data_IF_871635563512
#
_entry.id   IF_871635563512
#
_cell.length_a   1.000
_cell.length_b   1.000
_cell.length_c   1.000
_cell.angle_alpha   90.00
_cell.angle_beta   90.00
_cell.angle_gamma   90.00
#
_symmetry.space_group_name_H-M   'P 1'
#
loop_
_entity.id
_entity.type
_entity.pdbx_description
1 polymer ?
#
# COMPACT_ATOMS: atom_id res chain seq x y z
N UNK A 1 -6.72 -25.30 11.47
CA UNK A 1 -7.69 -24.33 10.09
C UNK A 1 -6.56 -24.30 9.37
N UNK A 2 -6.83 -24.19 8.21
CA UNK A 2 -6.05 -24.18 6.58
C UNK A 2 -5.97 -22.73 6.60
N UNK A 3 -4.14 -22.84 6.67
CA UNK A 3 -4.00 -21.46 6.00
C UNK A 3 -3.91 -21.80 4.71
N UNK A 4 -4.79 -21.32 3.45
CA UNK A 4 -5.31 -21.15 2.28
C UNK A 4 -4.58 -20.10 1.93
N UNK A 5 -3.51 -20.57 0.65
CA UNK A 5 -2.45 -19.26 0.19
C UNK A 5 -3.43 -17.81 0.17
N UNK A 6 -2.76 -16.87 0.20
CA UNK A 6 -2.98 -15.46 0.03
C UNK A 6 -3.22 -15.25 -1.75
N UNK A 7 -4.28 -15.22 -2.16
CA UNK A 7 -4.45 -15.06 -3.53
C UNK A 7 -4.26 -13.74 -4.16
N UNK A 8 -3.19 -13.21 -4.99
CA UNK A 8 -3.16 -11.90 -5.43
C UNK A 8 -4.10 -10.74 -5.87
N UNK A 9 -4.38 -10.03 -5.70
CA UNK A 9 -5.43 -9.11 -5.60
C UNK A 9 -7.05 -9.42 -4.97
N UNK A 10 -6.88 -10.48 -4.31
CA UNK A 10 -8.36 -10.66 -3.50
C UNK A 10 -8.52 -10.24 -1.83
N UNK A 11 -9.33 -10.21 -1.25
CA UNK A 11 -8.93 -9.70 0.08
C UNK A 11 -9.28 -10.99 0.58
N UNK A 12 -8.24 -10.94 1.70
CA UNK A 12 -8.61 -12.11 2.50
C UNK A 12 -9.08 -11.43 3.80
N UNK A 13 -9.91 -12.04 5.16
CA UNK A 13 -9.82 -11.87 5.86
C UNK A 13 -9.42 -12.92 6.99
N UNK A 14 -8.39 -12.46 7.85
CA UNK A 14 -7.28 -13.25 8.69
C UNK A 14 -7.26 -12.55 10.12
N UNK A 15 -6.52 -13.41 10.89
CA UNK A 15 -6.03 -13.11 12.20
C UNK A 15 -4.39 -12.68 11.77
N UNK A 16 -4.42 -11.24 12.24
CA UNK A 16 -2.87 -10.83 12.09
C UNK A 16 -1.91 -11.27 13.01
N UNK A 17 -0.54 -11.31 13.49
CA UNK A 17 -0.07 -12.07 14.49
C UNK A 17 1.16 -11.48 14.40
N UNK A 18 1.52 -11.20 15.94
CA UNK A 18 3.14 -10.79 15.61
C UNK A 18 3.58 -12.21 15.33
N UNK A 19 5.06 -12.11 14.74
CA UNK A 19 5.83 -12.99 13.98
C UNK A 19 6.69 -13.88 14.48
N UNK A 20 7.08 -12.91 15.97
CA UNK A 20 7.86 -13.83 17.33
C UNK A 20 7.36 -14.25 18.06
N UNK A 21 5.87 -13.56 18.54
CA UNK A 21 4.97 -14.15 19.72
C UNK A 21 4.56 -15.18 19.24
N UNK A 22 3.38 -14.78 18.45
CA UNK A 22 2.23 -15.42 17.71
C UNK A 22 0.98 -14.91 18.09
N UNK A 23 1.24 -13.85 19.15
CA UNK A 23 -0.13 -13.30 19.38
C UNK A 23 -0.97 -12.59 18.45
N UNK A 24 -2.01 -12.14 19.09
CA UNK A 24 -3.15 -12.09 17.79
C UNK A 24 -3.06 -10.38 18.05
N UNK A 25 -2.92 -9.47 16.87
CA UNK A 25 -3.11 -7.96 16.89
C UNK A 25 -4.10 -7.55 16.74
N UNK A 26 -4.62 -8.18 15.65
CA UNK A 26 -6.01 -7.63 15.01
C UNK A 26 -6.77 -8.95 14.46
N UNK A 27 -7.74 -8.76 13.97
CA UNK A 27 -8.57 -9.29 12.59
C UNK A 27 -9.19 -8.17 11.36
N UNK A 28 -8.36 -8.69 10.37
CA UNK A 28 -8.56 -7.69 9.53
C UNK A 28 -8.31 -8.14 7.90
N UNK A 29 -8.44 -7.20 6.90
CA UNK A 29 -8.11 -7.89 5.93
C UNK A 29 -7.22 -7.64 5.23
N UNK A 30 -6.08 -8.62 4.49
CA UNK A 30 -4.96 -8.70 3.57
C UNK A 30 -5.48 -8.95 2.23
N UNK A 31 -4.47 -7.72 1.95
CA UNK A 31 -4.38 -7.85 0.32
C UNK A 31 -2.81 -7.96 -0.08
N UNK A 32 -2.61 -8.80 -1.16
CA UNK A 32 -1.24 -9.48 -1.56
C UNK A 32 -1.56 -9.16 -2.83
N UNK A 33 -0.40 -7.69 -3.77
CA UNK A 33 -0.11 -7.21 -4.96
C UNK A 33 1.26 -7.53 -5.34
N UNK A 34 1.63 -8.88 -6.01
CA UNK A 34 2.70 -9.53 -6.51
C UNK A 34 3.41 -8.31 -7.51
N UNK A 35 5.03 -8.02 -7.26
CA UNK A 35 5.40 -7.21 -8.50
C UNK A 35 5.33 -8.03 -9.45
N UNK A 36 4.90 -7.27 -11.06
CA UNK A 36 5.18 -5.51 -10.88
C UNK A 36 3.85 -5.48 -11.41
N UNK A 37 2.76 -5.54 -10.66
CA UNK A 37 1.59 -5.57 -10.92
C UNK A 37 1.05 -4.89 -9.53
N UNK A 38 1.58 -3.83 -8.71
CA UNK A 38 1.54 -2.91 -7.58
C UNK A 38 1.80 -1.68 -8.19
N UNK A 39 1.69 -0.49 -7.16
CA UNK A 39 1.98 0.64 -6.95
C UNK A 39 3.15 0.81 -7.47
N UNK A 40 3.90 0.68 -6.84
CA UNK A 40 5.56 0.54 -6.31
C UNK A 40 6.15 0.23 -7.02
N UNK A 41 5.64 -1.52 -7.97
CA UNK A 41 6.24 -2.19 -8.59
C UNK A 41 6.79 -2.91 -8.02
N UNK A 42 6.73 -3.10 -6.66
CA UNK A 42 7.60 -4.38 -6.23
C UNK A 42 6.60 -5.31 -5.36
N UNK A 43 6.89 -6.01 -4.49
CA UNK A 43 5.69 -6.93 -3.94
C UNK A 43 5.39 -6.23 -2.80
N UNK A 44 4.09 -5.99 -2.71
CA UNK A 44 3.88 -5.40 -1.81
C UNK A 44 2.10 -5.90 -0.67
N UNK A 45 2.12 -6.09 0.16
CA UNK A 45 1.01 -6.16 1.05
C UNK A 45 0.28 -5.13 1.94
N UNK A 46 -1.07 -5.18 1.55
CA UNK A 46 -2.10 -3.95 2.77
C UNK A 46 -2.66 -4.69 3.48
N UNK A 47 -2.17 -4.11 4.67
CA UNK A 47 -3.18 -4.82 5.79
C UNK A 47 -4.38 -3.41 6.04
N UNK A 48 -5.49 -3.96 6.23
CA UNK A 48 -6.64 -3.47 6.56
C UNK A 48 -7.07 -3.65 7.66
N UNK A 49 -6.82 -2.85 8.86
CA UNK A 49 -6.69 -3.08 10.29
C UNK A 49 -8.00 -2.04 11.05
N UNK A 50 -8.45 -2.70 11.66
CA UNK A 50 -9.54 -1.55 13.14
C UNK A 50 -8.23 -0.28 13.22
N UNK A 51 -8.88 0.72 13.09
CA UNK A 51 -7.54 2.57 13.14
C UNK A 51 -7.95 2.72 14.82
N UNK A 52 -7.59 1.67 15.43
CA UNK A 52 -7.43 2.11 16.90
C UNK A 52 -5.99 2.25 17.32
N UNK A 53 -5.46 2.97 18.46
CA UNK A 53 -3.89 3.52 18.30
C UNK A 53 -3.55 2.55 18.67
N UNK A 54 -3.42 1.81 19.84
CA UNK A 54 -3.15 0.25 20.25
C UNK A 54 -2.97 -0.37 19.33
N UNK A 55 -3.90 -0.99 18.48
CA UNK A 55 -4.01 -1.97 17.25
C UNK A 55 -2.75 -1.62 16.53
N UNK A 56 -3.32 -0.29 15.65
CA UNK A 56 -2.08 0.35 14.73
C UNK A 56 -0.44 0.32 15.47
N UNK A 57 -0.30 1.01 16.46
CA UNK A 57 0.78 0.74 17.34
C UNK A 57 1.51 -0.81 17.33
N UNK A 58 0.74 -1.52 17.73
CA UNK A 58 1.02 -2.68 18.02
C UNK A 58 1.67 -3.73 16.53
N UNK A 59 0.64 -3.51 15.25
CA UNK A 59 1.16 -3.99 14.32
C UNK A 59 2.35 -3.24 13.77
N UNK A 60 2.50 -1.74 14.03
CA UNK A 60 3.36 -1.38 13.53
C UNK A 60 5.04 -1.80 14.07
N UNK A 61 5.14 -2.44 15.39
CA UNK A 61 5.88 -2.46 16.38
C UNK A 61 6.71 -3.97 15.98
N UNK A 62 5.54 -4.90 15.97
CA UNK A 62 5.49 -6.12 15.44
C UNK A 62 6.28 -6.09 13.69
N UNK A 63 5.79 -5.20 13.00
CA UNK A 63 6.84 -5.26 11.42
C UNK A 63 7.88 -4.96 11.74
N UNK A 64 8.21 -3.81 12.41
CA UNK A 64 9.87 -3.58 12.20
C UNK A 64 10.77 -4.62 12.78
N UNK A 65 10.02 -6.01 13.76
CA UNK A 65 10.72 -7.24 13.88
C UNK A 65 10.77 -8.16 13.22
N UNK A 66 10.76 -7.71 11.80
CA UNK A 66 10.92 -8.53 10.96
C UNK A 66 12.12 -8.13 10.10
N UNK A 67 12.68 -8.94 9.66
CA UNK A 67 14.09 -8.60 8.86
C UNK A 67 13.76 -7.84 7.78
N UNK A 68 14.99 -6.66 7.26
CA UNK A 68 14.85 -6.28 6.52
C UNK A 68 13.37 -5.12 6.72
N UNK A 69 12.89 -5.17 7.50
CA UNK A 69 11.56 -3.59 7.61
C UNK A 69 11.93 -3.34 8.14
N UNK A 70 11.48 -1.44 7.17
CA UNK A 70 11.76 -0.36 7.76
C UNK A 70 10.48 0.53 7.63
N UNK A 71 10.31 1.83 8.87
CA UNK A 71 9.75 2.83 8.26
C UNK A 71 10.16 3.43 6.95
N UNK A 72 9.01 3.82 6.28
CA UNK A 72 8.89 4.63 5.13
C UNK A 72 9.47 5.60 5.20
N UNK A 73 10.16 6.42 4.71
CA UNK A 73 10.18 7.92 4.17
C UNK A 73 9.08 8.41 3.56
N UNK A 74 8.59 9.92 4.14
CA UNK A 74 7.38 11.05 2.96
C UNK A 74 7.87 10.69 1.55
N UNK A 75 6.45 10.04 0.96
CA UNK A 75 6.59 10.15 -0.11
C UNK A 75 6.95 9.10 -1.23
N UNK A 76 8.16 7.97 -0.21
CA UNK A 76 9.09 7.04 -0.69
C UNK A 76 8.38 6.31 -1.66
N UNK A 77 6.81 5.54 -1.23
CA UNK A 77 6.30 4.83 -1.88
C UNK A 77 6.26 5.05 -3.83
N UNK A 78 6.00 6.83 -3.69
CA UNK A 78 5.72 7.23 -4.99
C UNK A 78 7.17 7.14 -5.41
N UNK A 79 7.67 7.53 -4.91
CA UNK A 79 9.14 7.47 -5.59
C UNK A 79 9.84 6.39 -5.95
N UNK A 80 9.12 5.53 -5.12
CA UNK A 80 10.08 4.30 -5.88
C UNK A 80 9.33 3.70 -7.01
N UNK A 81 7.40 4.05 -6.93
CA UNK A 81 7.02 3.67 -8.19
C UNK A 81 7.55 4.67 -9.58
N UNK A 82 7.76 5.80 -8.97
CA UNK A 82 8.68 6.78 -10.39
C UNK A 82 10.26 5.69 -10.63
N UNK A 83 11.03 5.56 -9.72
CA UNK A 83 12.39 4.80 -10.38
C UNK A 83 11.80 3.64 -10.61
N UNK A 84 10.80 2.53 -10.52
CA UNK A 84 10.46 1.41 -11.56
C UNK A 84 9.56 1.68 -12.46
N UNK A 85 9.52 2.95 -13.07
CA UNK A 85 8.45 3.56 -13.76
C UNK A 85 7.48 2.77 -14.02
N UNK A 86 6.66 2.82 -13.12
CA UNK A 86 5.31 3.02 -12.64
C UNK A 86 4.43 4.09 -12.83
N UNK A 87 5.43 5.31 -12.52
CA UNK A 87 4.60 7.03 -12.52
C UNK A 87 5.87 7.61 -13.42
N UNK A 88 5.42 8.57 -14.60
CA UNK A 88 6.61 9.61 -14.65
C UNK A 88 6.11 10.45 -14.15
N UNK A 89 7.12 11.42 -14.27
CA UNK A 89 7.11 12.98 -13.50
C UNK A 89 6.02 13.30 -13.76
N UNK A 90 5.08 13.84 -14.14
CA UNK A 90 3.40 14.58 -14.71
C UNK A 90 2.65 13.82 -14.03
N UNK A 91 2.57 12.25 -13.63
CA UNK A 91 2.04 11.67 -13.47
C UNK A 91 2.34 11.62 -11.74
N UNK A 92 3.44 11.78 -11.45
CA UNK A 92 3.76 12.32 -9.66
C UNK A 92 3.51 13.44 -9.08
N UNK A 93 3.57 14.33 -9.81
CA UNK A 93 3.33 15.83 -10.37
C UNK A 93 1.48 16.41 -10.00
N UNK A 94 0.87 15.15 -10.39
CA UNK A 94 -0.63 15.05 -10.42
C UNK A 94 -1.62 14.19 -9.31
N UNK A 95 -0.28 13.60 -8.74
CA UNK A 95 -0.85 12.26 -7.83
C UNK A 95 -0.86 13.86 -6.32
N UNK A 96 0.42 14.57 -6.56
CA UNK A 96 0.31 15.67 -5.28
C UNK A 96 -0.51 16.56 -5.40
N UNK A 97 -0.99 17.15 -6.61
CA UNK A 97 -1.85 17.95 -6.64
C UNK A 97 -3.14 17.37 -6.51
N UNK A 98 -3.55 15.90 -6.96
CA UNK A 98 -5.05 15.31 -6.18
C UNK A 98 -4.59 15.05 -4.73
N UNK A 99 -3.38 15.21 -4.06
CA UNK A 99 -3.93 14.92 -2.78
C UNK A 99 -4.21 16.43 -1.62
N UNK A 100 -3.72 17.61 -2.83
CA UNK A 100 -3.70 18.65 -2.29
C UNK A 100 -5.26 19.21 -2.58
N UNK A 101 -5.80 19.06 -3.21
CA UNK A 101 -7.36 19.16 -4.01
C UNK A 101 -8.09 19.88 -3.11
N UNK A 102 -8.55 21.43 -3.14
CA UNK A 102 -9.38 21.89 -2.43
C UNK A 102 -10.54 22.32 -2.90
N UNK A 103 -10.95 22.14 -4.27
CA UNK A 103 -11.63 21.48 -4.95
C UNK A 103 -11.91 21.14 -6.27
N UNK A 104 -13.84 20.89 -6.32
CA UNK A 104 -13.53 20.13 -7.31
C UNK A 104 -12.55 20.04 -8.74
N UNK A 105 -12.83 21.31 -8.89
CA UNK A 105 -11.91 21.75 -10.28
C UNK A 105 -10.14 21.21 -10.42
N UNK A 106 -9.71 21.53 -9.15
CA UNK A 106 -8.36 21.19 -8.63
C UNK A 106 -8.46 19.62 -8.81
N UNK A 107 -9.19 18.89 -8.17
CA UNK A 107 -9.21 17.52 -8.44
C UNK A 107 -9.41 16.88 -9.62
N UNK A 108 -10.21 17.47 -10.45
CA UNK A 108 -10.19 16.75 -11.73
C UNK A 108 -9.28 17.09 -12.63
N UNK A 109 -8.74 18.39 -12.37
CA UNK A 109 -7.64 18.78 -13.55
C UNK A 109 -6.79 17.59 -12.52
N UNK A 110 -6.00 17.71 -11.62
CA UNK A 110 -5.19 16.90 -10.76
C UNK A 110 -5.01 14.81 -11.66
N UNK A 111 -6.68 14.69 -11.19
CA UNK A 111 -6.89 13.25 -12.02
C UNK A 111 -6.62 12.67 -13.24
N UNK A 112 -7.11 14.57 -14.09
CA UNK A 112 -6.46 14.23 -15.73
C UNK A 112 -4.76 13.79 -15.79
N UNK A 113 -4.31 14.43 -14.69
CA UNK A 113 -2.65 14.40 -14.71
C UNK A 113 -2.47 12.92 -14.19
N UNK A 114 -2.42 12.41 -13.01
CA UNK A 114 -2.33 11.38 -12.85
C UNK A 114 -3.07 9.87 -13.01
N UNK A 115 -4.06 10.38 -14.16
CA UNK A 115 -4.56 9.16 -14.88
C UNK A 115 -3.72 8.35 -16.37
N UNK A 116 -2.63 8.93 -16.29
CA UNK A 116 -1.67 8.70 -17.45
C UNK A 116 -1.28 7.26 -17.91
N UNK A 117 -0.95 6.84 -16.90
CA UNK A 117 0.36 5.94 -16.87
C UNK A 117 -0.47 3.90 -16.40
N UNK A 118 -1.52 4.20 -15.94
CA UNK A 118 -2.40 2.18 -16.05
C UNK A 118 -2.02 1.83 -17.66
N UNK A 119 -0.98 1.99 -18.46
CA UNK A 119 -1.31 0.86 -19.16
C UNK A 119 -1.81 -0.25 -18.99
N UNK A 120 -3.34 -0.36 -19.45
CA UNK A 120 -3.72 -1.44 -19.39
C UNK A 120 -3.26 -2.28 -20.51
N UNK A 121 -2.27 -3.35 -19.34
CA UNK A 121 -2.12 -4.70 -19.89
C UNK A 121 -3.39 -5.70 -20.49
N UNK A 122 -4.27 -5.73 -21.50
CA UNK A 122 -4.40 -6.74 -21.91
C UNK A 122 -3.75 -7.28 -22.88
#
# INVERSE_FOLDING_TARGET
MTTSPVEPRMAHFRRIRHPKTGQVLDRGLILWFPGPRSFTGEDSVELQIHGGNAVVKGVLEALREIEDFRMAEQGEFARRAFDNNKLDLTELEGLADLLNAETELQRKLALQQAEVGWKVIT
#
